data_IF_997526704736
#
_entry.id   IF_997526704736
#
_cell.length_a   1.000
_cell.length_b   1.000
_cell.length_c   1.000
_cell.angle_alpha   90.00
_cell.angle_beta   90.00
_cell.angle_gamma   90.00
#
_symmetry.space_group_name_H-M   'P 1'
#
loop_
_entity.id
_entity.type
_entity.pdbx_description
1 polymer ?
#
# COMPACT_ATOMS: atom_id res chain seq x y z
N UNK A 1 24.73 19.57 -31.92
CA UNK A 1 23.73 19.58 -30.54
C UNK A 1 24.56 18.98 -29.38
N UNK A 2 24.30 20.01 -28.60
CA UNK A 2 25.26 19.91 -27.29
C UNK A 2 24.23 19.17 -26.22
N UNK A 3 25.19 17.94 -25.61
CA UNK A 3 24.86 17.28 -24.78
C UNK A 3 24.88 17.31 -23.37
N UNK A 4 23.76 17.38 -22.12
CA UNK A 4 24.40 17.33 -21.05
C UNK A 4 24.16 16.54 -20.20
N UNK A 5 24.90 16.19 -19.32
CA UNK A 5 24.77 14.88 -18.42
C UNK A 5 24.13 15.60 -16.85
N UNK A 6 22.85 15.68 -16.46
CA UNK A 6 22.66 15.85 -14.77
C UNK A 6 23.40 15.65 -13.63
N UNK A 7 24.26 16.65 -13.51
CA UNK A 7 24.85 16.02 -12.01
C UNK A 7 23.95 15.54 -10.61
N UNK A 8 23.33 15.44 -10.75
CA UNK A 8 22.44 15.50 -9.70
C UNK A 8 21.69 13.86 -10.15
N UNK A 9 21.65 13.05 -8.95
CA UNK A 9 20.64 11.59 -9.04
C UNK A 9 19.92 11.93 -9.37
N UNK A 10 19.16 11.25 -10.41
CA UNK A 10 17.44 11.63 -10.67
C UNK A 10 16.60 10.66 -10.02
N UNK A 11 16.85 9.40 -9.83
CA UNK A 11 16.10 8.37 -9.09
C UNK A 11 16.92 7.47 -8.06
N UNK A 12 16.94 7.20 -7.17
CA UNK A 12 17.49 5.72 -6.77
C UNK A 12 16.77 4.75 -6.55
N UNK A 13 17.15 3.43 -6.99
CA UNK A 13 16.62 2.16 -7.35
C UNK A 13 16.99 1.37 -6.22
N UNK A 14 16.36 0.75 -4.99
CA UNK A 14 16.97 0.27 -4.21
C UNK A 14 16.03 -1.28 -4.02
N UNK A 15 16.41 -2.31 -4.19
CA UNK A 15 15.10 -3.61 -3.71
C UNK A 15 15.82 -5.00 -2.66
N UNK A 16 15.10 -4.83 -1.53
CA UNK A 16 15.15 -6.40 -1.00
C UNK A 16 14.72 -7.22 -1.63
N UNK A 17 15.51 -8.59 -1.17
CA UNK A 17 15.28 -9.90 -2.27
C UNK A 17 13.97 -10.24 -1.24
N UNK A 18 12.99 -10.17 -2.20
CA UNK A 18 11.49 -10.76 -1.76
C UNK A 18 11.36 -12.23 -2.08
N UNK A 19 11.52 -13.39 -1.46
CA UNK A 19 10.98 -14.91 -1.70
C UNK A 19 9.59 -15.44 -1.62
N UNK A 20 8.92 -14.04 -0.95
CA UNK A 20 7.30 -14.58 -0.64
C UNK A 20 6.58 -14.27 -1.80
N UNK A 21 5.76 -14.95 -2.75
CA UNK A 21 4.79 -14.28 -3.06
C UNK A 21 3.28 -14.53 -2.75
N UNK A 22 2.12 -14.24 -3.30
CA UNK A 22 1.04 -14.06 -2.58
C UNK A 22 0.88 -13.11 -1.35
N UNK A 23 1.34 -11.81 -1.05
CA UNK A 23 1.15 -10.88 -0.46
C UNK A 23 0.85 -9.83 -1.05
N UNK A 24 0.32 -9.01 0.49
CA UNK A 24 0.20 -7.28 0.25
C UNK A 24 1.15 -6.27 0.55
N UNK A 25 0.98 -5.53 -0.52
CA UNK A 25 1.87 -4.42 0.02
C UNK A 25 1.42 -3.38 0.34
N UNK A 26 1.57 -2.38 0.67
CA UNK A 26 1.42 -0.73 1.17
C UNK A 26 2.50 0.38 0.52
N UNK A 27 2.13 1.51 -0.36
CA UNK A 27 3.05 2.18 -1.00
C UNK A 27 2.69 3.52 0.05
N UNK A 28 4.04 3.77 1.06
CA UNK A 28 3.98 4.99 1.63
C UNK A 28 4.94 5.97 1.41
N UNK A 29 4.68 7.20 1.87
CA UNK A 29 5.36 7.84 1.48
C UNK A 29 6.08 8.43 2.88
N UNK A 30 6.97 9.62 2.84
CA UNK A 30 7.53 9.92 4.10
C UNK A 30 7.00 10.90 4.56
N UNK A 31 6.26 12.03 3.70
CA UNK A 31 4.95 13.12 4.17
C UNK A 31 3.86 12.01 4.42
N UNK A 32 3.05 12.53 5.81
CA UNK A 32 1.67 12.02 5.46
C UNK A 32 0.61 12.74 4.45
N UNK A 33 -0.36 12.25 3.78
CA UNK A 33 -1.69 12.93 3.25
C UNK A 33 -2.87 13.04 4.20
N UNK A 34 -3.23 13.76 3.04
CA UNK A 34 -4.48 14.61 4.18
C UNK A 34 -5.88 13.63 3.81
N UNK A 35 -6.85 13.05 4.46
CA UNK A 35 -7.62 12.07 4.14
C UNK A 35 -8.90 12.71 5.08
N UNK A 36 -10.57 12.62 4.53
CA UNK A 36 -11.43 13.06 5.69
C UNK A 36 -11.57 12.79 6.42
N UNK A 37 -11.01 11.78 7.11
CA UNK A 37 -10.68 11.34 8.71
C UNK A 37 -9.66 11.73 8.98
N UNK A 38 -8.73 12.17 8.96
CA UNK A 38 -7.41 12.13 9.37
C UNK A 38 -6.42 12.36 8.78
N UNK A 39 -4.76 11.57 8.95
CA UNK A 39 -3.73 11.78 8.11
C UNK A 39 -3.00 10.74 7.99
N UNK A 40 -2.37 10.19 7.14
CA UNK A 40 -1.69 8.85 7.20
C UNK A 40 -0.55 9.04 6.10
N UNK A 41 0.58 8.13 5.87
CA UNK A 41 1.48 7.99 4.94
C UNK A 41 1.43 7.13 3.86
N UNK A 42 -0.32 6.02 3.96
CA UNK A 42 -0.52 5.20 3.14
C UNK A 42 -1.14 6.07 1.77
N UNK A 43 -0.54 5.59 0.60
CA UNK A 43 -0.89 6.10 -0.89
C UNK A 43 -2.05 4.96 -1.15
N UNK A 44 -1.73 3.67 -0.88
CA UNK A 44 -2.12 2.95 -1.81
C UNK A 44 -1.93 1.16 -0.85
N UNK A 45 -2.46 0.40 -1.20
CA UNK A 45 -2.80 -0.94 -0.52
C UNK A 45 -3.14 -1.63 -2.19
N UNK A 46 -2.67 -3.07 -2.34
CA UNK A 46 -2.62 -4.08 -3.02
C UNK A 46 -2.22 -5.25 -2.94
N UNK A 47 -2.54 -6.12 -3.96
CA UNK A 47 -1.81 -7.16 -3.76
C UNK A 47 -0.88 -7.88 -5.03
N UNK A 48 0.06 -8.36 -4.46
CA UNK A 48 0.47 -9.48 -5.41
C UNK A 48 0.70 -11.02 -5.20
N UNK A 49 0.14 -12.03 -6.37
CA UNK A 49 0.08 -13.06 -6.69
C UNK A 49 1.84 -13.56 -7.53
N UNK A 50 2.41 -12.82 -7.90
CA UNK A 50 4.06 -12.84 -8.34
C UNK A 50 5.10 -12.39 -7.79
N UNK A 51 4.58 -11.56 -6.65
CA UNK A 51 5.94 -11.10 -6.01
C UNK A 51 6.20 -9.82 -6.31
N UNK A 52 7.89 -9.48 -6.36
CA UNK A 52 8.29 -8.22 -6.33
C UNK A 52 8.70 -7.20 -7.93
N UNK A 53 7.95 -8.50 -8.97
CA UNK A 53 8.30 -7.91 -10.11
C UNK A 53 7.02 -7.19 -10.58
N UNK A 54 5.81 -7.42 -10.15
CA UNK A 54 4.51 -6.54 -10.09
C UNK A 54 4.51 -5.61 -9.64
N UNK A 55 5.03 -5.82 -7.91
CA UNK A 55 5.09 -4.66 -7.20
C UNK A 55 6.08 -3.25 -7.69
N UNK A 56 6.84 -3.97 -8.35
CA UNK A 56 7.90 -2.59 -8.89
C UNK A 56 7.00 -1.84 -10.14
N UNK A 57 6.61 -2.60 -10.73
CA UNK A 57 5.93 -2.46 -11.94
C UNK A 57 4.55 -0.76 -11.16
N UNK A 58 3.71 -1.84 -10.38
CA UNK A 58 2.79 -0.87 -9.69
C UNK A 58 3.28 0.24 -9.13
N UNK A 59 4.31 0.40 -8.16
CA UNK A 59 5.07 1.08 -7.45
C UNK A 59 5.46 2.44 -8.47
N UNK A 60 6.41 1.69 -9.61
CA UNK A 60 6.66 2.97 -10.65
C UNK A 60 4.98 4.01 -11.26
N UNK A 61 4.05 3.23 -11.54
CA UNK A 61 3.02 3.46 -12.01
C UNK A 61 2.20 4.58 -10.92
N UNK A 62 2.23 3.98 -9.66
CA UNK A 62 1.80 5.20 -8.68
C UNK A 62 2.82 5.97 -8.23
N UNK A 63 3.70 6.11 -8.59
CA UNK A 63 5.07 7.10 -7.53
C UNK A 63 4.89 8.56 -8.72
N UNK A 64 4.59 8.80 -9.68
CA UNK A 64 3.99 9.84 -10.79
C UNK A 64 3.33 10.52 -9.90
N UNK A 65 2.07 10.17 -9.32
CA UNK A 65 0.57 10.48 -8.85
C UNK A 65 1.18 11.09 -7.49
N UNK A 66 2.05 10.08 -6.88
CA UNK A 66 2.28 10.41 -5.22
C UNK A 66 3.50 11.70 -5.81
N UNK A 67 3.98 11.86 -6.08
CA UNK A 67 5.30 12.56 -6.69
C UNK A 67 4.95 14.01 -6.82
N UNK A 68 3.72 14.20 -8.20
CA UNK A 68 3.27 15.20 -8.66
C UNK A 68 2.60 15.83 -8.29
N UNK A 69 1.20 15.08 -7.46
CA UNK A 69 0.16 15.59 -7.04
C UNK A 69 -0.17 15.68 -5.50
N UNK A 70 0.74 15.39 -4.59
CA UNK A 70 0.88 15.38 -3.51
C UNK A 70 2.37 15.62 -2.86
N UNK A 71 3.26 16.06 -3.66
CA UNK A 71 4.47 16.87 -3.36
C UNK A 71 5.75 15.92 -2.31
N UNK A 72 5.23 14.36 -2.54
CA UNK A 72 6.52 13.37 -1.49
C UNK A 72 7.24 13.46 -2.78
N UNK A 73 8.59 13.66 -2.65
CA UNK A 73 9.93 13.06 -2.72
C UNK A 73 10.05 11.64 -3.04
N UNK A 74 9.43 11.05 -2.01
CA UNK A 74 10.33 9.36 -1.50
C UNK A 74 8.88 8.37 -1.37
N UNK A 75 8.76 7.64 -1.79
CA UNK A 75 7.74 6.53 -1.52
C UNK A 75 8.80 5.21 -0.85
N UNK A 76 8.27 4.65 -0.37
CA UNK A 76 8.98 2.82 0.22
C UNK A 76 7.29 2.35 0.12
N UNK A 77 8.05 1.04 -0.23
CA UNK A 77 7.34 -0.35 -0.18
C UNK A 77 7.38 -1.35 1.05
N UNK A 78 6.09 -1.92 1.61
CA UNK A 78 5.91 -2.17 2.65
C UNK A 78 5.26 -3.53 2.49
N UNK A 79 5.50 -4.58 2.92
CA UNK A 79 5.38 -6.06 2.36
C UNK A 79 4.13 -6.51 4.09
N UNK A 80 3.07 -6.96 3.55
CA UNK A 80 2.14 -7.46 4.67
C UNK A 80 1.88 -9.11 4.29
N UNK A 81 1.85 -9.97 5.22
CA UNK A 81 1.41 -11.12 4.90
C UNK A 81 0.93 -12.19 6.02
N UNK A 82 0.22 -12.73 5.54
CA UNK A 82 -0.63 -13.72 6.81
C UNK A 82 -0.18 -15.33 6.61
N UNK A 83 -0.93 -16.28 7.78
CA UNK A 83 -0.50 -17.28 6.96
C UNK A 83 -1.44 -18.08 6.09
N UNK A 84 -0.82 -18.81 5.31
CA UNK A 84 -1.60 -19.22 4.63
C UNK A 84 -2.44 -20.36 4.81
N UNK A 85 -3.59 -20.53 4.07
CA UNK A 85 -4.54 -21.64 4.39
C UNK A 85 -5.41 -22.52 3.14
N UNK A 86 -5.25 -23.67 3.13
CA UNK A 86 -5.53 -24.92 2.14
C UNK A 86 -7.03 -24.13 1.30
N UNK A 87 -7.13 -23.85 0.18
CA UNK A 87 -8.29 -23.71 -0.49
C UNK A 87 -8.32 -21.69 -0.29
N UNK A 88 -7.81 -21.61 0.72
CA UNK A 88 -8.06 -20.07 0.74
C UNK A 88 -6.98 -18.68 0.05
N UNK A 89 -7.80 -18.03 -0.67
CA UNK A 89 -7.18 -16.87 -0.63
C UNK A 89 -6.47 -15.44 0.51
N UNK A 90 -5.83 -15.78 1.29
CA UNK A 90 -5.79 -15.32 2.25
C UNK A 90 -5.02 -13.90 2.00
N UNK A 91 -4.71 -13.51 1.15
CA UNK A 91 -4.25 -12.53 0.88
C UNK A 91 -4.84 -11.26 0.56
N UNK A 92 -5.54 -12.44 -0.51
CA UNK A 92 -6.80 -11.34 -0.68
C UNK A 92 -7.84 -10.65 0.58
N UNK A 93 -7.97 -11.70 0.91
CA UNK A 93 -8.74 -11.05 2.57
C UNK A 93 -8.18 -10.29 3.26
N UNK A 94 -6.76 -10.47 3.10
CA UNK A 94 -5.64 -9.38 4.09
C UNK A 94 -5.95 -7.76 3.53
N UNK A 95 -5.99 -7.92 1.96
CA UNK A 95 -6.05 -6.70 1.56
C UNK A 95 -7.42 -5.95 1.34
N UNK A 96 -8.51 -6.80 1.62
CA UNK A 96 -10.04 -6.31 2.31
C UNK A 96 -10.14 -5.55 3.25
N UNK A 97 -9.03 -6.76 4.09
CA UNK A 97 -9.42 -6.08 5.67
C UNK A 97 -8.61 -4.94 6.19
N UNK A 98 -7.14 -4.51 5.19
CA UNK A 98 -6.34 -3.54 5.41
C UNK A 98 -7.41 -2.36 4.73
N UNK A 99 -7.94 -2.15 3.74
CA UNK A 99 -9.00 -1.25 2.81
C UNK A 99 -10.50 -1.16 4.06
N UNK A 100 -10.66 -2.30 4.51
CA UNK A 100 -11.78 -1.83 4.91
C UNK A 100 -11.34 -0.97 6.27
N UNK A 101 -10.55 -1.27 7.17
CA UNK A 101 -9.77 -0.80 8.31
C UNK A 101 -9.34 0.20 7.96
N UNK A 102 -8.41 0.86 6.75
CA UNK A 102 -8.64 2.16 6.11
C UNK A 102 -9.49 3.19 5.98
N UNK A 103 -10.85 2.64 5.28
CA UNK A 103 -11.89 3.63 5.04
C UNK A 103 -12.59 3.47 6.35
N UNK A 104 -12.66 2.91 7.52
CA UNK A 104 -12.84 3.10 8.52
C UNK A 104 -12.42 4.52 9.80
N UNK A 105 -11.27 4.27 9.25
CA UNK A 105 -10.71 5.24 10.02
C UNK A 105 -9.80 6.41 9.37
N UNK A 106 -9.97 6.37 7.85
CA UNK A 106 -9.79 7.96 6.89
C UNK A 106 -11.05 7.87 6.43
N UNK A 107 -11.74 7.25 6.41
CA UNK A 107 -13.82 7.66 5.64
C UNK A 107 -13.03 8.05 3.93
N UNK A 108 -12.11 6.93 3.48
CA UNK A 108 -12.01 7.22 2.12
C UNK A 108 -10.93 6.03 2.13
N UNK A 109 -11.12 5.64 0.90
CA UNK A 109 -9.53 4.72 0.21
C UNK A 109 -8.44 5.98 0.37
N UNK A 110 -7.45 4.60 0.17
CA UNK A 110 -5.97 5.32 0.04
C UNK A 110 -5.90 5.92 -1.41
N UNK A 111 -5.36 7.08 -2.20
CA UNK A 111 -5.74 8.35 -2.86
C UNK A 111 -5.28 7.40 -4.44
N UNK A 112 -3.79 6.67 -4.13
CA UNK A 112 -3.80 5.59 -5.22
C UNK A 112 -4.98 4.15 -5.56
N UNK A 113 -5.78 4.18 -4.64
CA UNK A 113 -6.52 2.91 -4.89
C UNK A 113 -7.81 3.73 -5.59
N UNK A 114 -7.93 2.91 -7.06
CA UNK A 114 -10.18 3.35 -7.44
C UNK A 114 -10.70 2.90 -6.26
N UNK A 115 -11.64 3.66 -6.64
CA UNK A 115 -13.17 3.69 -6.11
C UNK A 115 -13.93 2.63 -6.84
N UNK A 116 -14.72 2.14 -6.33
CA UNK A 116 -15.69 1.24 -6.83
C UNK A 116 -16.20 -0.12 -5.84
N UNK A 117 -15.77 -0.22 -4.93
CA UNK A 117 -16.28 -1.48 -3.66
C UNK A 117 -16.31 -0.52 -2.39
N UNK A 118 -17.30 -0.62 -1.59
CA UNK A 118 -17.53 -0.57 -0.56
C UNK A 118 -16.76 -1.29 0.66
N UNK A 119 -16.14 -1.39 0.91
CA UNK A 119 -14.89 -1.66 1.66
C UNK A 119 -15.54 -1.93 3.31
N UNK A 120 -15.63 -2.78 3.82
CA UNK A 120 -16.37 -2.80 5.50
C UNK A 120 -15.83 -4.52 5.62
N UNK A 121 -15.43 -3.91 7.07
CA UNK A 121 -15.17 -4.74 8.01
C UNK A 121 -16.00 -5.97 8.30
N UNK A 122 -16.48 -7.36 8.14
CA UNK A 122 -17.75 -7.88 7.64
C UNK A 122 -17.73 -9.38 9.04
N UNK A 123 -18.19 -9.71 8.71
CA UNK A 123 -18.72 -11.25 9.27
C UNK A 123 -16.98 -12.31 9.19
N UNK A 124 -16.89 -12.39 7.67
CA UNK A 124 -16.07 -13.15 7.20
C UNK A 124 -14.41 -12.80 7.81
N UNK A 125 -14.19 -11.45 7.78
CA UNK A 125 -13.12 -10.88 7.85
C UNK A 125 -12.55 -10.71 9.84
N UNK A 126 -13.71 -10.75 9.96
CA UNK A 126 -13.76 -11.05 11.59
C UNK A 126 -13.41 -12.61 12.27
N UNK A 127 -13.65 -13.36 11.58
CA UNK A 127 -13.53 -14.65 11.44
C UNK A 127 -12.11 -15.13 10.88
N UNK A 128 -11.54 -14.44 10.27
CA UNK A 128 -10.15 -14.48 9.54
C UNK A 128 -8.70 -13.33 10.50
N UNK A 129 -9.16 -12.36 10.66
CA UNK A 129 -8.57 -11.33 11.52
C UNK A 129 -9.06 -11.00 12.28
N UNK A 130 -7.68 -10.83 13.42
CA UNK A 130 -8.52 -10.01 14.95
C UNK A 130 -8.42 -8.30 14.06
N UNK A 131 -9.55 -7.53 13.89
CA UNK A 131 -9.58 -6.11 13.76
C UNK A 131 -8.70 -5.30 14.41
N UNK A 132 -8.46 -5.28 15.50
CA UNK A 132 -7.39 -4.31 16.34
C UNK A 132 -5.85 -4.96 16.22
N UNK A 133 -5.48 -5.86 15.33
CA UNK A 133 -4.26 -6.09 14.63
C UNK A 133 -4.15 -5.58 13.30
N UNK A 134 -5.10 -5.15 12.45
CA UNK A 134 -5.04 -4.85 11.07
C UNK A 134 -5.02 -3.01 11.15
N UNK A 135 -5.64 -2.78 12.30
CA UNK A 135 -5.74 -1.52 12.92
C UNK A 135 -4.44 -1.04 13.40
N UNK A 136 -3.46 -1.98 14.55
CA UNK A 136 -2.38 -1.34 15.05
C UNK A 136 -1.08 -1.59 13.83
N UNK A 137 -1.43 -2.16 12.58
CA UNK A 137 -0.54 -2.36 11.37
C UNK A 137 -1.15 -0.95 10.92
N UNK A 138 -2.03 -0.49 10.66
CA UNK A 138 -2.63 0.46 9.21
C UNK A 138 -1.98 2.03 10.51
N UNK A 139 -1.91 1.71 12.12
CA UNK A 139 -1.45 2.75 12.61
C UNK A 139 0.17 3.23 12.84
N UNK A 140 0.77 2.38 12.19
CA UNK A 140 2.47 2.99 11.84
C UNK A 140 2.53 3.53 11.22
N UNK A 141 1.64 3.89 10.41
CA UNK A 141 2.14 5.11 8.91
C UNK A 141 1.01 6.09 9.48
N UNK A 142 0.47 6.02 10.51
CA UNK A 142 -0.52 7.50 10.71
C UNK A 142 0.65 8.83 11.26
N UNK A 143 -0.07 9.90 11.13
CA UNK A 143 0.78 10.84 11.12
C UNK A 143 0.36 11.22 12.44
#
# INVERSE_FOLDING_TARGET
>A
MKVHLDSKVAMTVHRRILTKDRVVYLLVGKKSFTYKGGRSQIAYIGTSKRGAKRIASSAANKAEEVFSKRGSKDMEVYIASCAARPGLPSWKYLERALLAEFVNNYRELPFCNKQGEKFRFNEKLHKLFKQKRIYRLLMRFDA
#
